data_IF_237432742450
#
_entry.id   IF_237432742450
#
_cell.length_a   1.000
_cell.length_b   1.000
_cell.length_c   1.000
_cell.angle_alpha   90.00
_cell.angle_beta   90.00
_cell.angle_gamma   90.00
#
_symmetry.space_group_name_H-M   'P 1'
#
loop_
_entity.id
_entity.type
_entity.pdbx_description
1 polymer ?
#
# COMPACT_ATOMS: atom_id res chain seq x y z
N UNK A 1 7.69 18.88 -13.15
CA UNK A 1 8.02 18.77 -11.70
C UNK A 1 6.16 18.41 -11.10
N UNK A 2 6.73 17.60 -9.93
CA UNK A 2 5.36 17.30 -9.28
C UNK A 2 5.23 18.16 -8.29
N UNK A 3 5.16 19.45 -8.30
CA UNK A 3 4.67 20.49 -7.03
C UNK A 3 2.95 20.92 -6.82
N UNK A 4 3.31 20.30 -5.55
CA UNK A 4 1.65 20.08 -4.91
C UNK A 4 1.22 21.51 -4.71
N UNK A 5 0.34 22.07 -4.81
CA UNK A 5 -0.91 23.00 -4.57
C UNK A 5 -1.40 23.16 -3.18
N UNK A 6 -1.73 24.06 -2.39
CA UNK A 6 -2.22 24.08 -1.79
C UNK A 6 -3.50 22.46 -0.57
N UNK A 7 -3.83 22.33 -1.54
CA UNK A 7 -4.62 21.31 -1.66
C UNK A 7 -4.36 19.81 -1.47
N UNK A 8 -2.53 19.79 -1.49
CA UNK A 8 -1.99 18.78 -1.62
C UNK A 8 -1.72 18.25 -3.26
N UNK A 9 -2.38 18.51 -4.28
CA UNK A 9 -3.12 18.30 -5.34
C UNK A 9 -1.86 18.63 -6.38
N UNK A 10 -1.37 17.90 -6.90
CA UNK A 10 -0.48 18.34 -8.03
C UNK A 10 -1.36 18.50 -9.39
N UNK A 11 -0.29 18.93 -10.27
CA UNK A 11 -0.57 19.79 -11.51
C UNK A 11 -1.50 18.87 -12.29
N UNK A 12 -1.38 17.36 -12.30
CA UNK A 12 -1.94 16.54 -13.14
C UNK A 12 -3.78 15.92 -12.65
N UNK A 13 -3.75 16.28 -11.07
CA UNK A 13 -4.75 16.16 -10.36
C UNK A 13 -5.75 17.37 -10.74
N UNK A 14 -5.06 18.27 -11.05
CA UNK A 14 -5.86 19.83 -11.14
C UNK A 14 -5.94 19.92 -12.98
N UNK A 15 -4.94 19.17 -14.11
CA UNK A 15 -5.67 18.82 -15.08
C UNK A 15 -6.88 18.09 -15.46
N UNK A 16 -6.89 16.76 -14.26
CA UNK A 16 -8.09 15.39 -14.24
C UNK A 16 -9.22 16.30 -13.83
N UNK A 17 -9.40 17.12 -12.43
CA UNK A 17 -10.43 17.36 -11.82
C UNK A 17 -11.30 18.98 -12.85
N UNK A 18 -10.56 19.34 -13.79
CA UNK A 18 -10.99 20.33 -14.71
C UNK A 18 -11.46 20.02 -16.10
N UNK A 19 -11.06 18.26 -16.57
CA UNK A 19 -11.75 17.72 -17.19
C UNK A 19 -10.85 18.08 -18.70
N UNK A 20 -9.70 18.81 -18.44
CA UNK A 20 -8.75 18.81 -19.84
C UNK A 20 -7.14 17.98 -19.73
N UNK A 21 -8.34 16.83 -21.00
CA UNK A 21 -7.33 16.07 -21.54
C UNK A 21 -6.01 16.47 -22.08
N UNK A 22 -6.00 17.39 -22.88
CA UNK A 22 -4.97 17.29 -23.34
C UNK A 22 -3.34 18.35 -22.15
N UNK A 23 -4.01 18.67 -21.14
CA UNK A 23 -2.95 19.28 -20.29
C UNK A 23 -2.76 17.53 -19.27
N UNK A 24 -3.68 17.05 -19.04
CA UNK A 24 -3.06 15.71 -18.36
C UNK A 24 -2.23 14.74 -19.06
N UNK A 25 -2.21 14.99 -20.61
CA UNK A 25 -2.02 14.00 -21.33
C UNK A 25 -0.04 14.76 -21.99
N UNK A 26 -0.07 16.31 -21.91
CA UNK A 26 1.34 16.71 -21.82
C UNK A 26 2.01 16.37 -20.39
N UNK A 27 1.30 16.18 -19.44
CA UNK A 27 1.57 15.96 -18.11
C UNK A 27 2.46 14.59 -18.21
N UNK A 28 1.77 13.72 -18.78
CA UNK A 28 2.08 12.37 -18.46
C UNK A 28 3.19 11.88 -19.50
N UNK A 29 3.15 12.64 -20.54
CA UNK A 29 4.44 12.74 -21.25
C UNK A 29 5.49 12.98 -20.95
N UNK A 30 5.33 14.61 -19.94
CA UNK A 30 6.37 15.01 -19.04
C UNK A 30 6.77 13.84 -18.19
N UNK A 31 6.25 12.67 -17.46
CA UNK A 31 6.89 11.83 -16.81
C UNK A 31 6.21 12.92 -15.58
N UNK A 32 4.80 13.22 -15.61
CA UNK A 32 4.54 14.11 -14.34
C UNK A 32 4.15 12.25 -13.11
N UNK A 33 4.73 12.64 -11.90
CA UNK A 33 4.42 11.47 -10.65
C UNK A 33 2.62 11.22 -10.46
N UNK A 34 2.00 10.18 -11.16
CA UNK A 34 0.89 9.70 -10.63
C UNK A 34 0.32 8.74 -9.29
N UNK A 35 1.46 8.90 -8.44
CA UNK A 35 1.67 8.34 -7.45
C UNK A 35 1.23 8.94 -6.06
N UNK A 36 1.27 10.22 -6.51
CA UNK A 36 1.14 11.36 -5.42
C UNK A 36 -0.27 11.67 -5.06
N UNK A 37 -0.56 11.80 -3.72
CA UNK A 37 -1.75 11.95 -2.95
C UNK A 37 -2.58 13.14 -2.60
N UNK A 38 -3.16 13.47 -2.84
CA UNK A 38 -3.79 14.72 -2.43
C UNK A 38 -4.48 14.63 -0.94
N UNK A 39 -4.59 15.61 -0.80
CA UNK A 39 -5.37 16.27 1.00
C UNK A 39 -6.20 14.64 1.04
N UNK A 40 -7.13 14.88 -0.10
CA UNK A 40 -8.40 13.75 -0.09
C UNK A 40 -8.05 12.44 0.03
N UNK A 41 -6.50 12.16 -0.07
CA UNK A 41 -5.74 10.78 -0.05
C UNK A 41 -6.25 10.23 -1.05
N UNK A 42 -6.50 10.90 -2.41
CA UNK A 42 -6.27 10.93 -4.20
C UNK A 42 -5.37 10.40 -4.64
N UNK A 43 -5.45 9.53 -5.55
CA UNK A 43 -4.14 9.92 -6.69
C UNK A 43 -4.71 10.37 -7.58
N UNK A 44 -4.01 10.87 -8.41
CA UNK A 44 -4.61 11.29 -10.07
C UNK A 44 -5.30 10.08 -10.75
N UNK A 45 -4.43 8.95 -10.58
CA UNK A 45 -5.03 7.71 -11.01
C UNK A 45 -6.54 7.37 -10.36
N UNK A 46 -7.17 8.01 -8.94
CA UNK A 46 -8.34 7.74 -8.55
C UNK A 46 -9.37 8.61 -9.21
N UNK A 47 -9.07 9.82 -9.19
CA UNK A 47 -9.64 11.24 -9.97
C UNK A 47 -9.60 10.64 -11.45
N UNK A 48 -9.31 9.83 -12.34
CA UNK A 48 -9.55 9.36 -13.77
C UNK A 48 -10.24 8.76 -13.47
N UNK A 49 -9.97 7.15 -12.63
CA UNK A 49 -11.15 6.56 -12.52
C UNK A 49 -13.23 7.12 -12.00
N UNK A 50 -12.60 7.95 -11.49
CA UNK A 50 -14.48 8.64 -10.79
C UNK A 50 -14.87 9.76 -12.15
N UNK A 51 -13.66 10.11 -13.04
CA UNK A 51 -14.07 10.49 -14.54
C UNK A 51 -14.33 9.72 -15.69
N UNK A 52 -14.09 8.49 -15.50
CA UNK A 52 -14.23 7.39 -16.50
C UNK A 52 -15.71 6.69 -16.22
N UNK A 53 -16.29 6.53 -14.77
CA UNK A 53 -18.12 6.99 -14.57
C UNK A 53 -18.42 7.50 -15.56
N UNK A 54 -18.26 8.47 -15.36
CA UNK A 54 -19.40 9.32 -16.50
C UNK A 54 -18.98 9.99 -17.61
N UNK A 55 -18.12 9.61 -18.34
CA UNK A 55 -17.51 9.94 -19.32
C UNK A 55 -16.83 8.82 -20.08
N UNK A 56 -17.34 8.56 -21.48
CA UNK A 56 -16.61 8.00 -22.25
C UNK A 56 -15.36 8.04 -22.88
N UNK A 57 -15.13 9.81 -23.25
CA UNK A 57 -14.09 9.71 -23.42
C UNK A 57 -12.05 10.23 -22.58
N UNK A 58 -12.65 9.53 -21.44
CA UNK A 58 -11.85 9.55 -20.41
C UNK A 58 -11.32 7.82 -20.46
N UNK A 59 -12.15 7.45 -20.81
CA UNK A 59 -11.69 6.35 -21.64
C UNK A 59 -10.93 5.87 -22.59
N UNK A 60 -11.34 6.36 -23.67
CA UNK A 60 -10.73 6.59 -25.10
C UNK A 60 -9.20 7.40 -24.41
N UNK A 61 -9.36 8.36 -23.92
CA UNK A 61 -8.01 9.34 -23.27
C UNK A 61 -7.02 7.93 -22.60
N UNK A 62 -7.50 7.19 -21.85
CA UNK A 62 -6.62 6.53 -21.14
C UNK A 62 -5.87 5.19 -22.21
N UNK A 63 -6.45 4.45 -22.96
CA UNK A 63 -6.04 3.61 -23.59
C UNK A 63 -5.34 4.25 -24.67
N UNK A 64 -5.65 5.43 -25.09
CA UNK A 64 -4.61 6.58 -25.55
C UNK A 64 -3.00 6.70 -25.26
N UNK A 65 -3.13 6.96 -23.68
CA UNK A 65 -1.97 7.25 -23.49
C UNK A 65 -1.35 6.20 -23.01
N UNK A 66 -2.05 5.06 -22.95
CA UNK A 66 -1.64 3.33 -22.22
C UNK A 66 -1.62 3.37 -20.71
N UNK A 67 -2.40 4.47 -19.87
CA UNK A 67 -2.28 4.38 -19.04
C UNK A 67 -3.31 3.45 -17.96
N UNK A 68 -2.86 2.77 -17.09
CA UNK A 68 -4.03 1.60 -16.76
C UNK A 68 -4.51 2.43 -15.71
N UNK A 69 -5.80 3.01 -15.62
CA UNK A 69 -6.55 3.19 -13.94
C UNK A 69 -6.19 2.69 -12.69
N UNK A 70 -6.19 1.31 -13.19
CA UNK A 70 -7.00 0.09 -12.27
C UNK A 70 -5.51 -0.33 -11.91
N UNK A 71 -4.59 0.17 -12.38
CA UNK A 71 -2.79 0.00 -11.94
C UNK A 71 -2.91 0.43 -10.48
N UNK A 72 -3.45 0.22 -9.61
CA UNK A 72 -2.82 0.13 -7.84
C UNK A 72 -1.98 -0.12 -7.54
N UNK A 73 -1.41 -1.75 -8.11
CA UNK A 73 -1.44 -2.82 -6.92
C UNK A 73 0.15 -3.17 -6.77
N UNK A 74 0.81 -2.27 -7.36
CA UNK A 74 2.28 -2.76 -6.97
C UNK A 74 2.70 -2.39 -5.99
N UNK A 75 2.53 -1.17 -5.42
CA UNK A 75 2.59 -0.17 -4.03
C UNK A 75 2.39 0.53 -2.78
N UNK A 76 0.88 0.65 -3.49
CA UNK A 76 0.17 1.39 -2.48
C UNK A 76 -0.42 0.56 -1.59
N UNK A 77 -1.39 -0.69 -1.71
CA UNK A 77 -1.79 -1.62 -0.78
C UNK A 77 -0.94 -2.52 -0.11
N UNK A 78 0.23 -2.57 -0.58
CA UNK A 78 1.21 -3.57 0.55
C UNK A 78 1.52 -2.77 1.61
N UNK A 79 1.71 -1.54 1.47
CA UNK A 79 1.50 -0.75 3.02
C UNK A 79 0.86 -1.24 3.90
N UNK A 80 -0.54 -1.03 4.03
CA UNK A 80 -1.50 -1.12 4.61
C UNK A 80 -1.41 -2.90 5.34
N UNK A 81 -1.63 -3.60 4.61
CA UNK A 81 -1.56 -4.95 4.52
C UNK A 81 -0.52 -4.79 5.82
N UNK A 82 0.76 -4.67 5.83
CA UNK A 82 2.25 -4.92 5.71
C UNK A 82 1.98 -4.20 7.36
N UNK A 83 1.95 -2.88 7.32
CA UNK A 83 0.91 -2.49 8.62
C UNK A 83 0.36 -3.18 9.65
N UNK A 84 -0.83 -3.90 9.06
CA UNK A 84 -1.45 -4.81 9.56
C UNK A 84 -0.72 -6.11 9.93
N UNK A 85 -0.33 -6.37 9.15
CA UNK A 85 0.92 -7.86 9.76
C UNK A 85 1.62 -7.69 10.87
N UNK A 86 2.20 -6.67 10.70
CA UNK A 86 3.15 -5.78 11.54
C UNK A 86 2.99 -5.88 13.26
N UNK A 87 1.86 -5.36 13.43
CA UNK A 87 1.19 -5.65 14.76
C UNK A 87 0.77 -6.67 15.08
N UNK A 88 0.16 -7.99 14.59
CA UNK A 88 0.29 -9.61 14.64
C UNK A 88 1.10 -10.38 14.95
N UNK A 89 1.96 -9.71 13.97
CA UNK A 89 3.54 -10.64 13.86
C UNK A 89 4.25 -10.06 15.70
N UNK A 90 4.05 -8.63 16.12
CA UNK A 90 4.48 -8.46 17.11
C UNK A 90 4.26 -9.32 18.18
N UNK A 91 2.61 -9.24 18.37
CA UNK A 91 2.24 -10.26 19.44
C UNK A 91 1.95 -11.43 19.25
N UNK A 92 2.36 -12.20 18.35
CA UNK A 92 2.73 -13.54 17.83
C UNK A 92 4.44 -13.72 18.42
N UNK A 93 4.91 -13.32 18.55
CA UNK A 93 6.85 -13.09 18.50
C UNK A 93 6.60 -13.53 20.39
N UNK A 94 5.91 -12.05 21.20
CA UNK A 94 5.45 -12.05 21.99
C UNK A 94 5.14 -13.10 22.78
N UNK A 95 4.05 -13.75 22.28
CA UNK A 95 3.17 -14.62 22.61
C UNK A 95 4.43 -16.25 22.87
N UNK A 96 4.70 -16.31 21.79
CA UNK A 96 6.36 -17.69 21.19
C UNK A 96 7.17 -17.73 22.59
N UNK A 97 7.68 -16.10 22.65
CA UNK A 97 8.75 -16.00 23.95
C UNK A 97 7.69 -16.05 25.51
N UNK A 98 6.74 -15.65 25.31
CA UNK A 98 6.50 -16.00 27.22
C UNK A 98 5.92 -17.55 26.71
N UNK A 99 5.56 -18.28 25.96
CA UNK A 99 5.19 -19.66 26.57
C UNK A 99 6.85 -20.51 26.48
N UNK A 100 7.81 -20.30 25.61
CA UNK A 100 9.06 -21.00 25.39
C UNK A 100 9.59 -20.29 26.89
N UNK A 101 9.66 -19.24 27.38
CA UNK A 101 10.05 -18.46 28.62
C UNK A 101 9.62 -19.57 29.90
N UNK A 102 8.32 -19.52 29.88
CA UNK A 102 7.36 -20.48 30.83
C UNK A 102 7.49 -22.44 30.66
N UNK A 103 8.23 -22.18 29.73
CA UNK A 103 8.98 -24.08 29.24
C UNK A 103 9.86 -24.26 29.38
N UNK A 104 10.69 -22.96 29.89
CA UNK A 104 12.44 -23.40 30.52
C UNK A 104 12.52 -23.19 31.98
N UNK A 105 11.18 -22.63 32.21
CA UNK A 105 11.50 -22.88 33.63
C UNK A 105 10.69 -24.07 34.11
N UNK A 106 10.01 -25.22 33.24
CA UNK A 106 9.15 -26.40 33.78
C UNK A 106 10.53 -27.29 33.68
N UNK A 107 10.97 -27.87 34.73
CA UNK A 107 11.94 -28.84 34.96
C UNK A 107 10.93 -29.70 35.66
N UNK A 108 10.99 -30.81 34.64
CA UNK A 108 10.54 -32.13 35.30
C UNK A 108 11.76 -33.42 35.78
N UNK A 109 11.83 -33.51 37.22
CA UNK A 109 12.36 -34.94 37.35
C UNK A 109 13.53 -35.51 37.90
N UNK A 110 13.88 -34.34 38.71
CA UNK A 110 15.23 -35.43 39.37
C UNK A 110 14.60 -36.03 40.39
N UNK A 111 14.69 -37.61 40.05
CA UNK A 111 14.63 -39.36 40.83
C UNK A 111 15.59 -40.17 40.00
N UNK A 112 16.13 -40.70 40.35
CA UNK A 112 17.13 -42.15 40.73
C UNK A 112 16.70 -43.05 39.47
N UNK A 113 17.69 -43.22 38.86
CA UNK A 113 17.88 -43.79 37.85
C UNK A 113 18.59 -44.98 38.87
N UNK A 114 17.85 -46.53 38.79
CA UNK A 114 18.70 -47.50 39.25
C UNK A 114 19.68 -48.26 38.82
N UNK A 115 20.70 -48.61 40.07
CA UNK A 115 22.37 -48.93 39.53
C UNK A 115 22.01 -50.67 39.11
N UNK A 116 22.01 -51.37 38.12
CA UNK A 116 22.36 -52.09 38.18
C UNK A 116 23.58 -52.73 38.14
N UNK A 117 24.73 -53.41 39.16
CA UNK A 117 25.50 -54.13 38.64
C UNK A 117 25.52 -55.35 39.23
N UNK A 118 26.27 -56.39 38.56
CA UNK A 118 25.95 -57.55 39.10
C UNK A 118 27.56 -57.79 39.73
#
# INVERSE_FOLDING_TARGET
KNTQNKDGATPLHKAIERGDRALAEVLVKVGADCTIQNYAQKTAMDLIVEKCRGNNEWRKWCERVKIDPVLKKTFAQRSEYLLKLREVLSVVATLLAAITFQAGFTLPGRDGRGAGTG
#
